data_IF_224895994361
#
_entry.id   IF_224895994361
#
_cell.length_a   1.000
_cell.length_b   1.000
_cell.length_c   1.000
_cell.angle_alpha   90.00
_cell.angle_beta   90.00
_cell.angle_gamma   90.00
#
_symmetry.space_group_name_H-M   'P 1'
#
loop_
_entity.id
_entity.type
_entity.pdbx_description
1 polymer ?
#
# COMPACT_ATOMS: atom_id res chain seq x y z
N UNK A 1 28.17 12.92 10.65
CA UNK A 1 27.17 12.32 9.89
C UNK A 1 26.44 10.70 10.60
N UNK A 2 26.72 10.85 11.86
CA UNK A 2 26.13 9.39 12.69
C UNK A 2 24.68 9.68 13.33
N UNK A 3 24.41 10.92 13.23
CA UNK A 3 23.43 11.92 14.38
C UNK A 3 22.57 11.89 13.56
N UNK A 4 22.02 11.67 12.18
CA UNK A 4 20.88 12.00 11.18
C UNK A 4 20.57 10.50 10.90
N UNK A 5 21.38 9.52 10.37
CA UNK A 5 20.42 7.82 10.76
C UNK A 5 20.04 6.99 11.59
N UNK A 6 20.64 7.66 13.02
CA UNK A 6 20.39 7.26 14.26
C UNK A 6 18.52 7.57 14.69
N UNK A 7 18.39 8.88 14.17
CA UNK A 7 16.84 9.60 14.06
C UNK A 7 15.99 8.70 13.42
N UNK A 8 16.84 8.38 11.92
CA UNK A 8 15.35 7.92 10.99
C UNK A 8 15.38 6.41 11.35
N UNK A 9 16.44 5.68 12.00
CA UNK A 9 16.19 4.35 12.57
C UNK A 9 15.63 4.75 13.36
N UNK A 10 15.33 5.32 14.27
CA UNK A 10 14.63 4.94 15.57
C UNK A 10 13.14 5.64 15.38
N UNK A 11 12.83 6.66 14.42
CA UNK A 11 12.20 7.07 14.00
C UNK A 11 10.88 5.66 13.32
N UNK A 12 11.53 4.97 12.32
CA UNK A 12 11.34 3.52 12.14
C UNK A 12 10.82 2.78 12.31
N UNK A 13 11.43 2.54 13.84
CA UNK A 13 11.57 0.97 14.93
C UNK A 13 10.40 1.33 15.24
N UNK A 14 10.01 3.08 15.90
CA UNK A 14 8.95 3.18 16.94
C UNK A 14 7.38 3.30 15.77
N UNK A 15 8.15 3.93 14.81
CA UNK A 15 6.56 4.48 14.46
C UNK A 15 5.69 3.13 13.22
N UNK A 16 6.61 2.13 12.90
CA UNK A 16 6.32 1.05 12.14
C UNK A 16 5.50 0.34 13.41
N UNK A 17 4.56 -0.46 12.95
CA UNK A 17 3.81 -1.95 14.01
C UNK A 17 4.99 -2.66 13.45
N UNK A 18 5.94 -3.16 13.30
CA UNK A 18 6.63 -4.51 12.69
C UNK A 18 5.90 -5.79 13.00
N UNK A 19 5.27 -6.23 14.16
CA UNK A 19 3.97 -7.26 14.44
C UNK A 19 3.47 -7.29 13.27
N UNK A 20 2.69 -6.64 13.26
CA UNK A 20 1.16 -6.08 12.12
C UNK A 20 2.32 -6.68 10.84
N UNK A 21 2.86 -5.71 10.31
CA UNK A 21 3.44 -6.03 9.14
C UNK A 21 3.88 -7.53 8.78
N UNK A 22 4.52 -7.97 9.57
CA UNK A 22 5.18 -9.27 9.99
C UNK A 22 3.98 -10.31 9.73
N UNK A 23 2.60 -10.39 10.38
CA UNK A 23 1.71 -10.97 9.99
C UNK A 23 0.97 -10.77 9.41
N UNK A 24 0.97 -9.36 8.38
CA UNK A 24 0.46 -9.03 7.36
C UNK A 24 1.35 -9.80 5.82
N UNK A 25 2.78 -10.03 5.92
CA UNK A 25 3.12 -10.67 5.03
C UNK A 25 2.98 -12.21 5.22
N UNK A 26 3.05 -12.34 6.70
CA UNK A 26 2.99 -14.15 6.55
C UNK A 26 1.40 -14.25 6.06
N UNK A 27 0.26 -13.74 6.34
CA UNK A 27 -1.10 -13.98 5.68
C UNK A 27 -1.03 -13.89 4.00
N UNK A 28 0.14 -12.76 3.20
CA UNK A 28 -0.14 -12.51 1.90
C UNK A 28 0.55 -13.59 1.45
N UNK A 29 2.08 -14.18 1.59
CA UNK A 29 2.46 -15.83 1.61
C UNK A 29 1.45 -16.64 1.68
N UNK A 30 1.10 -16.61 2.67
CA UNK A 30 0.27 -18.15 2.80
C UNK A 30 -0.91 -18.08 2.03
N UNK A 31 -1.41 -16.89 1.95
CA UNK A 31 -2.51 -16.76 1.16
C UNK A 31 -2.02 -16.98 -0.49
N UNK A 32 -1.18 -16.67 -1.03
CA UNK A 32 -0.74 -17.30 -2.21
C UNK A 32 -0.25 -18.45 -2.37
N UNK A 33 0.38 -18.85 -1.49
CA UNK A 33 0.35 -20.50 -1.11
C UNK A 33 -0.26 -21.09 -1.03
N UNK A 34 -1.73 -21.14 -0.52
CA UNK A 34 -2.58 -21.61 -0.65
C UNK A 34 -3.53 -21.59 -1.81
N UNK A 35 -3.14 -20.44 -2.91
CA UNK A 35 -3.65 -20.26 -4.48
C UNK A 35 -3.19 -21.05 -5.29
N UNK A 36 -1.87 -20.72 -5.21
CA UNK A 36 -0.99 -22.07 -5.68
C UNK A 36 -1.17 -23.36 -5.72
N UNK A 37 -1.71 -24.26 -4.31
CA UNK A 37 -1.98 -25.66 -4.01
C UNK A 37 -3.19 -25.86 -4.67
N UNK A 38 -4.36 -25.22 -5.21
CA UNK A 38 -5.38 -24.95 -5.53
C UNK A 38 -6.06 -24.16 -6.68
N UNK A 39 -5.37 -23.50 -7.24
CA UNK A 39 -5.92 -22.18 -8.29
C UNK A 39 -7.51 -22.30 -8.55
N UNK A 40 -8.05 -23.49 -8.80
CA UNK A 40 -9.15 -23.14 -9.64
C UNK A 40 -9.94 -22.94 -8.86
N UNK A 41 -9.68 -23.99 -7.53
CA UNK A 41 -10.78 -23.47 -6.26
C UNK A 41 -10.47 -22.29 -5.35
N UNK A 42 -9.48 -22.02 -5.79
CA UNK A 42 -9.29 -20.86 -4.30
C UNK A 42 -8.82 -19.39 -5.26
N UNK A 43 -8.77 -19.00 -6.34
CA UNK A 43 -8.29 -17.77 -7.37
C UNK A 43 -9.32 -16.90 -6.58
N UNK A 44 -10.44 -16.65 -5.85
CA UNK A 44 -10.95 -15.69 -5.42
C UNK A 44 -9.93 -15.10 -3.71
N UNK A 45 -9.62 -16.16 -3.54
CA UNK A 45 -8.47 -16.05 -2.50
C UNK A 45 -7.54 -15.03 -2.35
N UNK A 46 -6.88 -15.02 -3.83
CA UNK A 46 -6.09 -14.21 -4.38
C UNK A 46 -6.94 -12.34 -4.12
N UNK A 47 -7.52 -12.26 -4.73
CA UNK A 47 -8.34 -10.66 -4.52
C UNK A 47 -8.96 -10.51 -2.67
N UNK A 48 -8.91 -11.57 -1.71
CA UNK A 48 -9.05 -11.27 -0.39
C UNK A 48 -7.27 -10.95 0.07
N UNK A 49 -6.34 -11.74 -0.60
CA UNK A 49 -4.90 -11.56 -0.26
C UNK A 49 -4.64 -10.26 -0.78
N UNK A 50 -5.19 -9.51 -1.46
CA UNK A 50 -4.71 -8.09 -2.74
C UNK A 50 -5.48 -7.30 -1.34
N UNK A 51 -6.38 -7.45 -1.12
CA UNK A 51 -7.10 -6.12 0.16
C UNK A 51 -6.61 -6.87 1.73
N UNK A 52 -5.87 -7.75 1.66
CA UNK A 52 -4.45 -7.53 2.75
C UNK A 52 -3.25 -6.55 2.88
N UNK A 53 -3.05 -6.81 1.37
CA UNK A 53 -2.11 -5.48 1.06
C UNK A 53 -2.46 -4.08 1.24
N UNK A 54 -3.51 -3.91 0.31
CA UNK A 54 -4.69 -2.74 0.69
C UNK A 54 -4.50 -1.93 1.89
N UNK A 55 -4.95 -2.99 2.68
CA UNK A 55 -5.03 -2.82 4.45
C UNK A 55 -3.82 -2.18 5.17
N UNK A 56 -2.64 -3.53 4.86
CA UNK A 56 -1.73 -3.09 5.60
C UNK A 56 -0.61 -2.22 5.28
N UNK A 57 -0.32 -1.97 3.67
CA UNK A 57 -0.13 -0.40 3.66
C UNK A 57 -0.49 0.28 4.06
N UNK A 58 -1.94 0.76 4.12
CA UNK A 58 -2.61 1.81 4.45
C UNK A 58 -2.36 1.56 6.00
N UNK A 59 -2.80 1.22 7.05
CA UNK A 59 -1.92 1.10 8.52
C UNK A 59 -0.82 1.43 8.35
N UNK A 60 0.21 1.03 7.49
CA UNK A 60 1.52 1.66 7.46
C UNK A 60 1.79 2.70 7.38
N UNK A 61 1.01 3.47 7.01
CA UNK A 61 0.88 5.40 7.30
C UNK A 61 0.42 5.67 8.74
N UNK A 62 -0.22 4.86 9.72
CA UNK A 62 -0.72 5.47 10.61
C UNK A 62 0.20 5.79 11.37
N UNK A 63 -0.07 7.01 12.60
CA UNK A 63 1.19 7.72 13.31
C UNK A 63 1.02 7.74 14.79
N UNK A 64 0.67 7.04 15.30
CA UNK A 64 0.50 6.72 16.81
C UNK A 64 1.24 6.87 17.91
N UNK A 65 2.73 7.13 17.54
CA UNK A 65 3.60 7.65 18.39
C UNK A 65 4.38 8.98 17.76
N UNK A 66 4.13 9.54 16.95
CA UNK A 66 4.62 10.81 16.33
C UNK A 66 5.43 11.43 17.30
N UNK A 67 4.50 12.21 18.26
CA UNK A 67 4.63 13.04 19.71
C UNK A 67 5.61 12.82 20.26
N UNK A 68 5.58 11.13 20.59
CA UNK A 68 6.39 10.43 21.34
C UNK A 68 8.17 10.28 20.98
N UNK A 69 8.27 9.92 19.34
CA UNK A 69 9.26 9.52 19.21
C UNK A 69 10.28 10.41 18.47
N UNK A 70 10.00 11.55 18.12
CA UNK A 70 10.43 12.90 17.30
C UNK A 70 10.42 14.10 18.17
N UNK A 71 11.55 14.62 18.58
CA UNK A 71 11.28 16.11 19.26
C UNK A 71 11.61 17.03 18.60
N UNK A 72 11.88 16.73 17.39
CA UNK A 72 11.96 17.73 16.48
C UNK A 72 10.55 17.88 14.70
N UNK A 73 10.07 19.23 14.53
CA UNK A 73 9.45 18.79 13.57
C UNK A 73 9.64 18.72 12.11
N UNK A 74 9.65 17.69 12.27
CA UNK A 74 9.59 16.95 10.50
C UNK A 74 8.45 17.14 9.64
N UNK A 75 8.94 17.38 8.49
CA UNK A 75 7.45 17.96 7.71
C UNK A 75 7.12 16.39 7.58
N UNK A 76 5.61 16.35 6.91
CA UNK A 76 4.61 15.27 6.65
C UNK A 76 5.04 14.35 5.69
N UNK A 77 6.27 14.50 4.45
CA UNK A 77 6.96 14.44 3.14
C UNK A 77 7.74 12.93 3.78
N UNK A 78 8.92 13.88 5.00
CA UNK A 78 9.90 12.73 5.21
C UNK A 78 9.47 11.35 5.92
N UNK A 79 8.14 11.85 7.30
CA UNK A 79 7.19 11.17 7.96
C UNK A 79 6.74 9.96 6.71
N UNK A 80 6.16 10.31 5.62
CA UNK A 80 5.68 9.41 4.99
C UNK A 80 7.13 8.39 3.93
N UNK A 81 7.85 9.11 3.37
CA UNK A 81 9.15 8.41 2.90
C UNK A 81 9.50 7.15 3.79
N UNK A 82 9.49 7.82 5.01
CA UNK A 82 10.18 6.79 6.17
C UNK A 82 9.23 5.51 6.16
N UNK A 83 8.21 5.87 6.31
CA UNK A 83 7.22 4.57 6.74
C UNK A 83 6.29 3.94 4.93
N UNK A 84 7.23 4.18 3.49
CA UNK A 84 6.95 3.93 2.68
C UNK A 84 7.76 2.59 2.57
N UNK A 85 8.71 1.99 3.63
CA UNK A 85 9.39 0.53 3.70
C UNK A 85 8.54 -0.51 4.03
N UNK A 86 7.09 0.09 4.78
CA UNK A 86 6.10 -1.09 5.05
C UNK A 86 5.43 -1.55 3.53
N UNK A 87 4.79 -0.46 2.58
CA UNK A 87 4.28 -1.09 1.46
C UNK A 87 4.89 -1.56 0.33
N UNK A 88 6.84 -1.27 0.71
CA UNK A 88 7.62 -1.88 -0.38
C UNK A 88 8.31 -3.08 0.33
N UNK A 89 8.14 -3.40 1.74
CA UNK A 89 8.05 -4.86 2.23
C UNK A 89 6.87 -5.54 1.65
N UNK A 90 5.46 -5.03 1.78
CA UNK A 90 4.73 -6.20 1.42
C UNK A 90 4.61 -6.31 -0.32
N UNK A 91 5.06 -5.26 -0.86
CA UNK A 91 5.18 -5.80 -2.30
C UNK A 91 6.60 -6.67 -2.93
N UNK A 92 7.46 -6.40 -2.31
CA UNK A 92 8.78 -7.28 -2.32
C UNK A 92 8.30 -8.91 -1.44
N UNK A 93 7.53 -9.00 -0.82
CA UNK A 93 7.20 -10.16 -0.22
C UNK A 93 6.04 -10.72 -1.20
N UNK A 94 5.11 -10.28 -1.84
CA UNK A 94 4.04 -10.32 -3.06
C UNK A 94 4.85 -10.99 -3.96
N UNK A 95 6.24 -10.19 -4.89
CA UNK A 95 6.56 -10.38 -6.10
C UNK A 95 7.40 -11.49 -5.79
N UNK A 96 8.23 -11.75 -4.36
CA UNK A 96 9.24 -13.01 -4.46
C UNK A 96 8.35 -14.04 -4.28
N UNK A 97 6.95 -14.25 -3.27
CA UNK A 97 6.04 -15.49 -3.39
C UNK A 97 5.80 -15.65 -4.38
N UNK A 98 5.07 -14.78 -5.80
CA UNK A 98 4.25 -15.32 -6.89
C UNK A 98 5.77 -15.89 -7.81
N UNK A 99 6.70 -15.13 -7.87
CA UNK A 99 8.33 -15.62 -8.21
C UNK A 99 8.78 -17.13 -8.29
N UNK A 100 8.28 -17.35 -6.90
CA UNK A 100 8.91 -18.90 -6.48
C UNK A 100 7.58 -19.80 -6.86
N UNK A 101 6.38 -19.14 -6.63
CA UNK A 101 5.20 -20.31 -6.90
C UNK A 101 5.03 -20.50 -8.57
N UNK A 102 5.34 -19.20 -9.08
CA UNK A 102 5.09 -19.32 -10.65
C UNK A 102 4.79 -19.92 -10.97
N UNK A 103 5.70 -21.33 -11.23
CA UNK A 103 5.59 -23.18 -12.02
C UNK A 103 4.02 -23.75 -11.84
N UNK A 104 3.34 -23.20 -10.88
CA UNK A 104 1.83 -23.79 -10.39
C UNK A 104 0.74 -22.20 -10.58
N UNK A 105 1.12 -21.23 -11.02
CA UNK A 105 0.42 -19.99 -11.14
C UNK A 105 -0.05 -19.68 -12.41
N UNK A 106 -1.11 -19.25 -12.95
CA UNK A 106 -1.06 -18.27 -14.30
C UNK A 106 0.15 -17.93 -15.14
N UNK A 107 0.78 -17.89 -16.12
CA UNK A 107 1.84 -17.79 -16.76
C UNK A 107 1.93 -16.03 -17.29
N UNK A 108 1.69 -15.18 -16.26
CA UNK A 108 1.11 -13.81 -16.50
C UNK A 108 1.78 -12.77 -15.30
N UNK A 109 3.50 -13.57 -14.67
CA UNK A 109 3.72 -12.94 -13.54
C UNK A 109 3.76 -11.53 -13.35
N UNK A 110 3.96 -10.90 -14.51
CA UNK A 110 4.04 -9.42 -14.75
C UNK A 110 2.97 -8.75 -13.88
N UNK A 111 1.56 -9.27 -14.37
CA UNK A 111 0.43 -8.36 -14.36
C UNK A 111 0.32 -8.73 -12.73
N UNK A 112 0.47 -10.21 -12.39
CA UNK A 112 0.26 -10.49 -10.95
C UNK A 112 1.18 -9.78 -9.82
N UNK A 113 2.16 -9.44 -10.20
CA UNK A 113 2.92 -8.81 -9.49
C UNK A 113 2.55 -7.27 -9.81
N UNK A 114 2.00 -6.25 -10.84
CA UNK A 114 1.75 -5.15 -10.65
C UNK A 114 0.20 -4.89 -9.93
N UNK A 115 -0.61 -5.94 -9.85
CA UNK A 115 -1.93 -5.90 -9.03
C UNK A 115 -1.22 -5.74 -7.17
N UNK A 116 0.24 -6.39 -7.10
CA UNK A 116 0.15 -6.03 -5.64
C UNK A 116 1.39 -5.12 -5.44
N UNK A 117 1.71 -4.11 -6.44
CA UNK A 117 2.45 -2.98 -6.37
C UNK A 117 1.31 -2.00 -6.33
N UNK A 118 -0.18 -2.26 -7.47
CA UNK A 118 -0.85 -1.19 -7.18
C UNK A 118 -1.99 -1.38 -6.05
N UNK A 119 -1.96 -2.57 -5.57
CA UNK A 119 -2.48 -2.28 -4.16
C UNK A 119 -2.29 -1.89 -3.22
N UNK A 120 -0.58 -2.12 -3.07
CA UNK A 120 -0.17 -1.38 -2.13
C UNK A 120 0.19 0.24 -1.90
N UNK A 121 0.25 0.47 -3.49
CA UNK A 121 0.21 1.97 -3.79
C UNK A 121 -1.17 2.88 -3.52
N UNK A 122 -2.45 2.27 -3.55
CA UNK A 122 -3.60 2.20 -3.40
C UNK A 122 -3.87 2.59 -1.75
N UNK A 123 -3.26 1.38 -0.78
CA UNK A 123 -3.45 1.77 0.42
C UNK A 123 -2.56 2.54 1.06
N UNK A 124 -1.52 3.15 0.46
CA UNK A 124 -0.64 4.23 0.89
C UNK A 124 -1.00 5.11 0.70
N UNK A 125 -1.29 5.23 -0.78
CA UNK A 125 -1.89 6.41 -1.07
C UNK A 125 -3.11 7.31 -0.73
N UNK A 126 -4.17 6.80 -0.51
CA UNK A 126 -5.62 6.91 0.02
C UNK A 126 -4.65 7.31 1.48
N UNK A 127 -4.48 6.18 2.28
CA UNK A 127 -3.90 6.78 3.73
C UNK A 127 -2.96 7.98 4.07
N UNK A 128 -2.16 8.38 2.73
CA UNK A 128 -1.40 9.68 2.87
C UNK A 128 -2.54 10.82 2.20
N UNK A 129 -2.73 10.40 1.82
CA UNK A 129 -4.14 11.71 1.25
C UNK A 129 -4.86 11.45 2.30
N UNK A 130 -5.55 10.99 3.13
CA UNK A 130 -6.29 11.28 3.94
C UNK A 130 -5.11 12.20 5.58
N UNK A 131 -3.78 11.17 5.66
CA UNK A 131 -3.06 12.28 6.56
C UNK A 131 -2.93 13.88 6.06
N UNK A 132 -2.95 13.71 4.69
CA UNK A 132 -2.36 15.52 4.32
C UNK A 132 -3.65 16.42 5.04
N UNK A 133 -4.93 15.40 5.22
CA UNK A 133 -6.03 16.39 5.81
C UNK A 133 -5.99 16.31 7.37
N UNK A 134 -5.22 16.17 7.78
CA UNK A 134 -5.23 16.54 8.94
C UNK A 134 -5.44 15.43 9.88
N UNK A 135 -5.62 14.03 9.47
CA UNK A 135 -5.92 12.36 10.49
C UNK A 135 -4.66 12.12 10.37
N UNK A 136 -4.74 11.85 11.84
CA UNK A 136 -3.25 10.97 12.65
C UNK A 136 -3.27 9.44 11.95
N UNK A 137 -4.59 8.80 11.92
CA UNK A 137 -4.48 7.28 12.30
C UNK A 137 -5.62 6.88 10.75
N UNK A 138 -5.42 7.58 9.62
CA UNK A 138 -6.70 6.71 8.97
C UNK A 138 -6.95 5.62 8.29
N UNK A 139 -5.57 4.91 7.95
CA UNK A 139 -4.94 3.46 7.56
C UNK A 139 -5.79 2.00 8.43
N UNK A 140 -5.97 2.53 9.51
CA UNK A 140 -6.13 1.61 10.39
C UNK A 140 -8.74 1.97 10.41
N UNK A 141 -8.84 2.74 9.67
CA UNK A 141 -10.21 3.07 8.98
C UNK A 141 -10.65 2.42 7.59
N UNK A 142 -9.20 2.70 6.50
CA UNK A 142 -9.04 2.55 5.52
C UNK A 142 -9.05 0.96 5.11
N UNK A 143 -8.68 0.39 6.05
CA UNK A 143 -8.38 -1.02 6.32
C UNK A 143 -9.34 -1.79 6.82
N UNK A 144 -10.36 -1.36 7.50
CA UNK A 144 -11.94 -1.79 7.88
C UNK A 144 -12.27 -1.78 7.66
N UNK A 145 -12.30 -0.52 6.01
CA UNK A 145 -13.68 -0.63 4.98
C UNK A 145 -12.73 -1.58 3.83
N UNK A 146 -11.88 -0.89 3.46
CA UNK A 146 -11.16 -1.76 2.25
C UNK A 146 -11.41 -2.81 1.97
N UNK A 147 -10.74 -3.46 3.14
CA UNK A 147 -10.83 -5.03 3.08
C UNK A 147 -11.87 -5.86 3.13
N UNK A 148 -13.07 -5.53 3.63
CA UNK A 148 -14.36 -6.84 3.02
C UNK A 148 -14.80 -6.37 2.47
N UNK A 149 -14.61 -4.69 1.71
CA UNK A 149 -15.28 -4.47 0.01
C UNK A 149 -14.42 -5.12 -0.93
N UNK A 150 -12.96 -5.15 -1.12
CA UNK A 150 -12.00 -5.41 -1.86
C UNK A 150 -12.53 -7.03 -2.16
N UNK A 151 -12.33 -7.90 -0.53
CA UNK A 151 -12.72 -9.49 -0.19
C UNK A 151 -13.78 -9.88 -0.93
N UNK A 152 -14.86 -9.07 -0.73
CA UNK A 152 -16.96 -9.16 -0.76
C UNK A 152 -15.91 -8.85 -2.84
N UNK A 153 -16.10 -8.07 -3.03
CA UNK A 153 -15.62 -7.78 -4.64
C UNK A 153 -15.50 -9.35 -5.69
N UNK A 154 -14.02 -9.36 -4.91
CA UNK A 154 -12.94 -10.81 -5.36
C UNK A 154 -13.73 -11.89 -5.32
N UNK A 155 -14.55 -12.15 -4.03
CA UNK A 155 -15.44 -13.29 -4.15
C UNK A 155 -16.61 -13.28 -4.83
N UNK A 156 -17.63 -12.22 -5.03
CA UNK A 156 -18.70 -12.00 -5.68
C UNK A 156 -18.31 -11.68 -7.54
N UNK A 157 -17.59 -11.62 -7.62
CA UNK A 157 -16.98 -11.22 -9.25
C UNK A 157 -17.87 -10.19 -9.99
N UNK A 158 -18.63 -9.37 -10.03
CA UNK A 158 -19.68 -8.55 -10.25
C UNK A 158 -19.70 -8.43 -11.06
N UNK A 159 -18.55 -8.08 -11.64
CA UNK A 159 -18.21 -6.98 -13.17
C UNK A 159 -17.30 -8.39 -14.18
N UNK A 160 -16.79 -9.47 -13.62
CA UNK A 160 -15.77 -10.45 -14.33
C UNK A 160 -16.14 -10.25 -16.02
N UNK A 161 -17.51 -9.90 -16.62
CA UNK A 161 -17.61 -9.89 -17.83
C UNK A 161 -17.33 -8.70 -18.69
N UNK A 162 -17.04 -7.72 -17.42
CA UNK A 162 -16.86 -6.31 -18.22
C UNK A 162 -15.57 -6.02 -17.52
N UNK A 163 -14.99 -6.24 -16.30
CA UNK A 163 -13.90 -5.78 -15.97
C UNK A 163 -13.03 -6.76 -15.18
N UNK A 164 -12.15 -7.64 -16.31
CA UNK A 164 -11.28 -8.77 -15.59
C UNK A 164 -10.20 -8.42 -14.74
N UNK A 165 -10.56 -7.94 -13.41
CA UNK A 165 -9.44 -7.79 -12.22
C UNK A 165 -8.68 -8.54 -11.94
N UNK A 166 -9.20 -9.63 -12.36
CA UNK A 166 -8.66 -10.84 -11.64
C UNK A 166 -8.71 -12.60 -12.66
N UNK A 167 -8.21 -12.16 -14.07
CA UNK A 167 -8.24 -13.23 -14.87
C UNK A 167 -7.60 -14.35 -14.51
N UNK A 168 -8.17 -16.04 -14.43
CA UNK A 168 -7.38 -17.18 -13.97
C UNK A 168 -7.10 -17.63 -15.33
N UNK A 169 -7.79 -17.65 -16.37
CA UNK A 169 -7.66 -18.61 -17.54
C UNK A 169 -6.88 -18.07 -18.90
N UNK A 170 -6.50 -18.67 -19.38
CA UNK A 170 -6.47 -18.62 -20.57
C UNK A 170 -6.68 -17.58 -21.59
N UNK A 171 -7.99 -17.84 -21.31
CA UNK A 171 -9.00 -17.62 -22.52
C UNK A 171 -9.86 -16.13 -21.93
N UNK A 172 -9.06 -15.88 -21.27
CA UNK A 172 -9.60 -13.99 -20.56
C UNK A 172 -8.61 -13.46 -20.71
N UNK A 173 -9.19 -12.05 -20.67
CA UNK A 173 -8.69 -10.93 -21.25
C UNK A 173 -7.24 -10.07 -20.26
N UNK A 174 -6.60 -11.12 -20.19
CA UNK A 174 -4.81 -10.52 -19.78
C UNK A 174 -4.09 -9.12 -20.06
N UNK A 175 -4.66 -9.06 -21.25
CA UNK A 175 -4.31 -7.47 -21.78
C UNK A 175 -5.08 -6.62 -21.53
N UNK A 176 -6.58 -6.50 -20.96
CA UNK A 176 -7.49 -5.59 -20.56
C UNK A 176 -7.33 -5.56 -18.73
N UNK A 177 -6.88 -6.75 -18.26
CA UNK A 177 -6.41 -6.54 -16.94
C UNK A 177 -5.18 -5.85 -16.52
N UNK A 178 -4.01 -5.73 -17.81
CA UNK A 178 -3.00 -5.14 -17.50
C UNK A 178 -3.04 -3.64 -17.66
N UNK A 179 -4.51 -3.15 -18.59
CA UNK A 179 -4.47 -1.78 -18.79
C UNK A 179 -5.11 -1.42 -17.69
N UNK A 180 -6.44 -1.60 -16.81
CA UNK A 180 -7.09 -1.83 -16.03
C UNK A 180 -6.11 -1.40 -14.58
N UNK A 181 -5.52 -2.22 -14.81
CA UNK A 181 -4.18 -2.08 -13.10
C UNK A 181 -3.23 -0.67 -13.20
N UNK A 182 -2.67 -0.79 -14.66
CA UNK A 182 -1.82 0.31 -14.99
C UNK A 182 -2.37 1.74 -15.27
N UNK A 183 -3.96 1.85 -15.71
CA UNK A 183 -4.23 2.60 -15.24
C UNK A 183 -4.74 3.48 -13.68
N UNK A 184 -5.02 2.13 -12.85
CA UNK A 184 -5.36 2.62 -11.22
C UNK A 184 -3.92 2.85 -10.91
N UNK A 185 -3.05 2.41 -10.97
CA UNK A 185 -1.43 2.30 -11.14
C UNK A 185 -1.43 3.94 -11.04
N UNK A 186 -1.09 4.00 -12.07
CA UNK A 186 -1.26 5.62 -12.56
C UNK A 186 -1.86 6.73 -11.79
N UNK A 187 -3.17 6.54 -11.89
CA UNK A 187 -4.21 7.09 -10.96
C UNK A 187 -3.44 7.52 -9.53
N UNK A 188 -3.02 6.37 -9.44
CA UNK A 188 -2.52 6.36 -7.33
C UNK A 188 -1.35 7.05 -7.20
N UNK A 189 -0.44 7.15 -8.67
CA UNK A 189 0.82 7.74 -8.54
C UNK A 189 0.55 9.29 -8.53
N UNK A 190 -0.31 9.64 -9.20
CA UNK A 190 -0.87 10.83 -9.44
C UNK A 190 -1.26 11.65 -8.17
N UNK A 191 -2.27 10.74 -7.13
CA UNK A 191 -2.65 11.40 -6.38
C UNK A 191 -1.68 11.59 -4.99
N UNK A 192 -1.20 10.78 -5.15
CA UNK A 192 -0.35 10.23 -3.81
C UNK A 192 0.81 11.65 -4.19
N UNK A 193 1.26 11.53 -5.12
CA UNK A 193 2.38 12.56 -5.55
C UNK A 193 1.75 14.15 -5.67
N UNK A 194 0.44 14.49 -6.21
CA UNK A 194 -0.38 15.66 -5.57
C UNK A 194 -0.48 15.92 -4.03
N UNK A 195 -0.82 15.01 -3.42
CA UNK A 195 -0.55 14.91 -2.00
C UNK A 195 0.30 15.21 -1.29
N UNK A 196 1.84 14.44 -1.46
CA UNK A 196 2.68 14.55 -1.52
C UNK A 196 3.31 16.40 -1.09
N UNK A 197 3.12 16.61 -2.74
CA UNK A 197 3.80 17.77 -3.23
C UNK A 197 2.50 19.03 -2.65
N UNK A 198 1.09 18.87 -2.25
CA UNK A 198 0.55 19.03 -1.40
C UNK A 198 1.59 20.17 -0.13
N UNK A 199 1.48 19.18 0.26
CA UNK A 199 2.20 18.55 1.44
C UNK A 199 3.66 19.44 2.05
N UNK A 200 4.56 19.55 1.26
CA UNK A 200 6.00 20.10 0.83
C UNK A 200 5.70 21.32 0.19
N UNK A 201 4.97 22.03 -0.27
CA UNK A 201 4.59 23.50 -0.54
C UNK A 201 4.73 23.88 1.11
N UNK A 202 5.94 24.87 1.52
CA UNK A 202 5.70 25.36 2.77
C UNK A 202 4.85 26.01 3.18
N UNK A 203 4.58 26.12 4.43
CA UNK A 203 4.13 27.18 5.27
C UNK A 203 5.10 28.16 4.83
N UNK A 204 5.63 28.31 3.77
CA UNK A 204 6.78 29.74 3.63
C UNK A 204 6.15 31.30 4.47
N UNK A 205 4.80 31.21 3.99
CA UNK A 205 3.97 32.57 4.09
C UNK A 205 4.18 33.16 5.96
N UNK A 206 4.33 31.97 6.83
CA UNK A 206 4.06 32.05 8.64
C UNK A 206 5.43 33.09 9.10
N UNK A 207 6.73 32.43 8.17
CA UNK A 207 7.91 32.84 8.99
C UNK A 207 8.59 34.36 8.38
N UNK A 208 7.56 34.65 7.76
CA UNK A 208 7.95 36.02 6.56
C UNK A 208 7.13 37.11 7.50
N UNK A 209 5.94 36.83 8.16
CA UNK A 209 4.93 37.65 8.70
C UNK A 209 5.84 38.13 10.19
N UNK A 210 6.37 37.20 10.64
CA UNK A 210 6.63 37.44 12.31
C UNK A 210 8.21 38.00 12.27
N UNK A 211 9.06 38.18 11.08
CA UNK A 211 10.34 38.86 10.88
C UNK A 211 9.86 40.34 10.51
N UNK A 212 9.08 40.64 9.95
CA UNK A 212 8.16 42.11 9.68
C UNK A 212 8.13 43.07 10.61
N UNK A 213 7.53 42.32 11.41
CA UNK A 213 6.84 43.12 12.59
C UNK A 213 8.02 43.47 13.93
N UNK A 214 9.00 43.26 14.22
CA UNK A 214 10.39 43.32 15.09
C UNK A 214 11.26 44.32 13.85
#
# INVERSE_FOLDING_TARGET
MAGRFGGTLRYLLAATQWSFLAGAALLVAGGVALVAGWPEALWPLHGSTLAVVVGAAAVAVDERCALVVDVGPRPLWWRTAVRSIGPITLVLVWATVHWVLRARLPDHLEVLVLQGAVAAGLGFGLATAARATGRSEPGTVLAATAVPLVAGAALARPFETDLPLFPVWPHEDWGRAVAIWTVLGVTVLLVAGRALWRDARPRRALGDAHLRDQ
#
